data_IF_938582657087
#
_entry.id   IF_938582657087
#
_cell.length_a   1.000
_cell.length_b   1.000
_cell.length_c   1.000
_cell.angle_alpha   90.00
_cell.angle_beta   90.00
_cell.angle_gamma   90.00
#
_symmetry.space_group_name_H-M   'P 1'
#
loop_
_entity.id
_entity.type
_entity.pdbx_description
1 polymer ?
#
# COMPACT_ATOMS: atom_id res chain seq x y z
N UNK A 1 87.32 4.11 -38.59
CA UNK A 1 85.95 3.13 -37.83
C UNK A 1 85.24 4.12 -37.09
N UNK A 2 84.05 4.55 -38.10
CA UNK A 2 82.89 5.52 -37.09
C UNK A 2 82.06 4.46 -36.35
N UNK A 3 81.83 4.51 -35.41
CA UNK A 3 80.51 3.66 -34.33
C UNK A 3 79.39 5.03 -34.46
N UNK A 4 78.39 4.45 -35.56
CA UNK A 4 77.49 4.93 -35.46
C UNK A 4 76.31 4.84 -34.29
N UNK A 5 75.89 5.36 -33.69
CA UNK A 5 75.41 4.80 -31.88
C UNK A 5 73.82 5.02 -32.92
N UNK A 6 72.91 4.70 -33.31
CA UNK A 6 71.61 4.55 -32.95
C UNK A 6 70.82 4.73 -32.07
N UNK A 7 70.16 5.92 -31.68
CA UNK A 7 69.00 6.11 -30.08
C UNK A 7 68.16 5.60 -31.22
N UNK A 8 67.40 4.46 -30.17
CA UNK A 8 66.19 4.12 -30.28
C UNK A 8 65.26 5.03 -29.32
N UNK A 9 64.17 6.00 -29.40
CA UNK A 9 63.13 6.81 -29.15
C UNK A 9 62.58 5.80 -28.24
N UNK A 10 61.81 5.02 -27.59
CA UNK A 10 60.54 4.44 -27.53
C UNK A 10 59.52 5.40 -27.20
N UNK A 11 58.51 5.60 -27.73
CA UNK A 11 57.11 6.45 -27.53
C UNK A 11 56.51 5.45 -26.91
N UNK A 12 56.41 5.33 -25.67
CA UNK A 12 55.49 5.21 -24.53
C UNK A 12 53.79 6.11 -24.77
N UNK A 13 53.15 5.42 -25.50
CA UNK A 13 51.59 6.05 -25.85
C UNK A 13 51.05 5.99 -25.10
N UNK A 14 51.10 6.35 -23.91
CA UNK A 14 50.18 6.41 -22.59
C UNK A 14 48.53 6.65 -22.98
N UNK A 15 47.65 5.27 -23.27
CA UNK A 15 46.33 5.47 -23.98
C UNK A 15 45.39 5.76 -22.11
N UNK A 16 45.17 7.45 -21.97
CA UNK A 16 44.31 7.97 -21.33
C UNK A 16 43.16 6.78 -22.06
N UNK A 17 42.57 5.82 -20.39
CA UNK A 17 41.19 5.46 -21.03
C UNK A 17 40.20 6.47 -19.63
N UNK A 18 40.03 7.47 -20.71
CA UNK A 18 38.74 8.40 -19.56
C UNK A 18 37.67 7.43 -19.65
N UNK A 19 37.48 6.89 -18.11
CA UNK A 19 35.94 6.36 -18.07
C UNK A 19 35.11 7.83 -17.86
N UNK A 20 34.53 7.75 -19.02
CA UNK A 20 33.21 8.04 -18.97
C UNK A 20 32.74 7.47 -17.65
N UNK A 21 32.26 8.16 -16.36
CA UNK A 21 31.33 7.62 -16.06
C UNK A 21 30.08 8.56 -16.41
N UNK A 22 28.86 7.49 -17.22
CA UNK A 22 27.94 7.70 -17.38
C UNK A 22 27.90 7.83 -16.22
N UNK A 23 27.16 9.17 -15.32
CA UNK A 23 26.17 9.67 -14.72
C UNK A 23 24.63 9.22 -15.24
N UNK A 24 24.32 8.49 -14.45
CA UNK A 24 22.61 8.20 -14.20
C UNK A 24 22.48 9.66 -14.20
N UNK A 25 21.84 9.99 -15.20
CA UNK A 25 21.19 11.61 -14.73
C UNK A 25 20.13 10.58 -13.83
N UNK A 26 20.30 11.31 -13.04
CA UNK A 26 18.92 11.68 -11.33
C UNK A 26 18.11 12.48 -12.21
N UNK A 27 17.42 11.64 -12.64
CA UNK A 27 15.87 11.79 -13.54
C UNK A 27 15.32 13.14 -12.42
N UNK A 28 15.65 14.13 -12.32
CA UNK A 28 14.82 15.11 -11.21
C UNK A 28 13.87 14.43 -10.59
N UNK A 29 13.66 14.48 -9.42
CA UNK A 29 12.76 13.89 -8.44
C UNK A 29 12.66 15.25 -8.22
N UNK A 30 11.22 15.25 -8.93
CA UNK A 30 10.28 16.93 -8.54
C UNK A 30 10.13 16.70 -7.04
N UNK A 31 10.43 17.54 -6.13
CA UNK A 31 10.91 17.41 -4.78
C UNK A 31 9.10 17.85 -4.54
N UNK A 32 8.54 16.37 -4.07
CA UNK A 32 7.45 16.32 -3.23
C UNK A 32 7.37 17.28 -1.77
N UNK A 33 7.01 19.06 -2.06
CA UNK A 33 7.34 20.09 -1.37
C UNK A 33 6.33 20.10 -0.22
N UNK A 34 5.32 20.12 -0.78
CA UNK A 34 4.02 19.67 0.19
C UNK A 34 2.55 18.98 -0.18
N UNK A 35 1.80 18.66 -0.11
CA UNK A 35 0.33 18.30 0.21
C UNK A 35 -1.03 19.93 0.42
N UNK A 36 -1.36 19.87 -0.56
CA UNK A 36 -2.69 20.48 -0.38
C UNK A 36 -3.69 19.65 -0.49
N UNK A 37 -4.95 20.12 0.58
CA UNK A 37 -5.95 19.22 0.97
C UNK A 37 -6.74 19.76 -0.01
N UNK A 38 -7.65 18.84 -0.66
CA UNK A 38 -8.78 19.57 -1.35
C UNK A 38 -10.15 19.35 -1.25
N UNK A 39 -10.41 18.52 -0.78
CA UNK A 39 -11.74 18.34 -0.22
C UNK A 39 -12.13 16.87 0.77
N UNK A 40 -13.28 16.93 1.39
CA UNK A 40 -13.59 15.71 2.08
C UNK A 40 -14.69 14.37 1.26
N UNK A 41 -14.76 13.26 1.66
CA UNK A 41 -15.24 12.34 0.17
C UNK A 41 -16.37 11.89 1.56
N UNK A 42 -17.64 11.59 2.08
CA UNK A 42 -18.39 12.58 1.53
C UNK A 42 -18.62 13.84 1.47
N UNK A 43 -18.82 14.90 0.58
CA UNK A 43 -18.95 16.23 0.74
C UNK A 43 -20.25 16.27 1.83
N UNK A 44 -19.76 17.58 2.69
CA UNK A 44 -20.26 17.81 3.56
C UNK A 44 -22.30 17.96 3.56
N UNK A 45 -22.65 18.47 2.42
CA UNK A 45 -23.84 18.59 1.95
C UNK A 45 -25.14 17.89 1.17
N UNK A 46 -24.49 16.98 1.14
CA UNK A 46 -25.08 15.65 0.65
C UNK A 46 -25.54 14.71 1.70
N UNK A 47 -26.00 14.95 2.64
CA UNK A 47 -26.84 14.40 2.87
C UNK A 47 -27.59 12.79 3.46
N UNK A 48 -27.37 12.10 2.23
CA UNK A 48 -27.97 11.27 1.82
C UNK A 48 -26.86 9.59 2.35
N UNK A 49 -25.31 9.84 2.24
CA UNK A 49 -24.31 8.70 2.04
C UNK A 49 -23.47 9.33 3.54
N UNK A 50 -23.62 8.67 4.78
CA UNK A 50 -22.40 8.93 5.81
C UNK A 50 -21.60 7.57 5.54
N UNK A 51 -20.34 7.71 5.83
CA UNK A 51 -19.10 7.35 6.29
C UNK A 51 -19.04 6.68 7.62
N UNK A 52 -18.97 5.40 8.11
CA UNK A 52 -18.41 4.90 9.75
C UNK A 52 -17.09 4.26 9.37
N UNK A 53 -16.30 5.08 10.71
CA UNK A 53 -15.04 3.80 10.59
C UNK A 53 -14.66 3.58 9.32
N UNK A 54 -14.02 4.12 8.16
CA UNK A 54 -13.62 3.70 6.97
C UNK A 54 -11.80 3.28 7.01
N UNK A 55 -11.77 2.26 6.69
CA UNK A 55 -10.41 1.20 7.02
C UNK A 55 -9.95 0.98 5.61
N UNK A 56 -10.70 0.41 4.76
CA UNK A 56 -9.87 0.04 3.22
C UNK A 56 -10.71 0.93 2.04
N UNK A 57 -9.27 1.56 0.81
CA UNK A 57 -9.76 2.59 0.34
C UNK A 57 -8.93 2.36 -0.76
N UNK A 58 -9.72 1.94 -1.93
CA UNK A 58 -8.96 1.78 -3.45
C UNK A 58 -9.78 2.60 -4.17
N UNK A 59 -8.40 2.73 -5.76
CA UNK A 59 -9.05 3.63 -6.81
C UNK A 59 -8.96 2.85 -7.93
N UNK A 60 -10.24 2.69 -8.64
CA UNK A 60 -9.94 1.79 -9.86
C UNK A 60 -9.39 2.85 -11.13
N UNK A 61 -8.97 2.37 -12.54
CA UNK A 61 -8.02 3.33 -13.28
C UNK A 61 -9.35 4.15 -14.10
N UNK A 62 -10.26 3.87 -13.91
CA UNK A 62 -11.14 5.78 -13.81
C UNK A 62 -11.43 7.06 -13.00
N UNK A 63 -10.95 6.42 -11.92
CA UNK A 63 -10.85 7.21 -10.88
C UNK A 63 -11.75 7.19 -9.69
N UNK A 64 -12.68 5.96 -10.15
CA UNK A 64 -14.08 5.51 -9.03
C UNK A 64 -13.08 5.09 -7.82
N UNK A 65 -13.65 5.71 -6.44
CA UNK A 65 -13.07 5.40 -4.71
C UNK A 65 -14.17 4.04 -4.90
N UNK A 66 -13.38 3.05 -4.08
CA UNK A 66 -14.15 2.15 -3.12
C UNK A 66 -13.55 2.34 -1.88
N UNK A 67 -14.37 2.70 -0.87
CA UNK A 67 -14.64 2.17 0.49
C UNK A 67 -15.27 1.55 1.58
N UNK A 68 -14.41 0.97 2.14
CA UNK A 68 -15.17 -0.20 3.45
C UNK A 68 -15.33 0.63 4.59
N UNK A 69 -16.81 0.72 4.39
CA UNK A 69 -17.18 1.35 5.70
C UNK A 69 -17.26 0.01 6.55
N UNK A 70 -16.79 0.08 7.87
CA UNK A 70 -16.58 -1.07 8.75
C UNK A 70 -17.87 -0.89 9.32
N UNK A 71 -18.08 0.66 9.97
CA UNK A 71 -19.24 0.66 11.10
C UNK A 71 -20.67 0.43 10.39
N UNK A 72 -20.50 -0.23 8.98
CA UNK A 72 -21.97 -0.73 8.36
C UNK A 72 -21.99 -1.78 7.84
N UNK A 73 -20.67 -2.32 7.61
CA UNK A 73 -20.19 -3.76 6.65
C UNK A 73 -20.78 -3.45 5.58
N UNK A 74 -20.60 -2.70 4.94
CA UNK A 74 -20.74 -2.63 3.48
C UNK A 74 -19.21 -1.60 2.57
N UNK A 75 -19.66 -2.12 1.29
CA UNK A 75 -18.65 -1.17 0.55
C UNK A 75 -19.08 0.08 -0.37
N UNK A 76 -18.83 1.18 -0.26
CA UNK A 76 -19.06 2.16 -0.45
C UNK A 76 -18.43 2.85 -2.43
N UNK A 77 -19.24 2.70 -3.33
CA UNK A 77 -18.39 3.31 -4.35
C UNK A 77 -18.89 5.34 -4.86
N UNK A 78 -18.00 5.71 -4.64
CA UNK A 78 -17.71 7.16 -5.20
C UNK A 78 -17.29 7.21 -6.39
N UNK A 79 -17.92 8.16 -7.60
CA UNK A 79 -17.04 8.90 -8.75
C UNK A 79 -15.38 9.31 -8.31
N UNK A 80 -14.69 9.49 -9.26
CA UNK A 80 -13.72 10.66 -9.42
C UNK A 80 -13.82 12.11 -8.64
N UNK A 81 -15.51 12.19 -8.82
CA UNK A 81 -15.30 13.55 -7.86
C UNK A 81 -16.31 13.61 -6.88
N UNK A 82 -16.31 12.27 -6.04
CA UNK A 82 -17.02 12.06 -5.11
C UNK A 82 -17.88 11.83 -4.67
N UNK A 83 -18.88 11.58 -6.26
CA UNK A 83 -20.25 11.63 -5.89
C UNK A 83 -20.09 10.71 -5.48
N UNK A 84 -21.39 10.07 -4.84
CA UNK A 84 -22.01 8.81 -4.65
C UNK A 84 -22.19 7.85 -5.65
N UNK A 85 -22.23 6.36 -6.31
CA UNK A 85 -22.56 5.86 -7.44
C UNK A 85 -23.67 4.87 -6.54
N UNK A 86 -23.09 3.91 -6.13
CA UNK A 86 -23.54 2.96 -5.00
C UNK A 86 -22.57 2.11 -4.08
N UNK A 87 -23.37 1.31 -3.52
CA UNK A 87 -23.16 0.56 -2.12
C UNK A 87 -23.59 -0.67 -2.36
N UNK A 88 -22.84 -1.89 -2.23
CA UNK A 88 -23.01 -3.01 -1.63
C UNK A 88 -22.79 -3.91 -0.59
N UNK A 89 -23.13 -4.61 0.36
CA UNK A 89 -22.93 -5.40 1.54
C UNK A 89 -23.95 -4.88 2.50
N UNK A 90 -23.67 -6.02 3.68
CA UNK A 90 -24.28 -6.34 4.75
C UNK A 90 -24.17 -6.96 5.47
N UNK A 91 -24.66 -6.61 6.87
CA UNK A 91 -23.44 -7.74 8.24
C UNK A 91 -24.09 -9.32 8.02
N UNK A 92 -23.42 -9.98 7.69
CA UNK A 92 -23.34 -11.53 8.16
C UNK A 92 -22.42 -12.47 6.94
N UNK A 93 -22.83 -13.47 7.17
CA UNK A 93 -21.46 -14.54 6.34
C UNK A 93 -22.04 -14.91 4.53
N UNK A 94 -23.31 -14.65 4.46
CA UNK A 94 -23.10 -15.02 3.25
C UNK A 94 -22.49 -14.42 2.01
N UNK A 95 -23.04 -14.72 0.54
CA UNK A 95 -22.24 -14.23 -0.65
C UNK A 95 -22.34 -12.60 -0.52
N UNK A 96 -21.20 -11.98 -0.70
CA UNK A 96 -21.46 -10.34 -0.57
C UNK A 96 -22.17 -9.69 0.42
N UNK A 97 -22.03 -10.40 1.71
CA UNK A 97 -22.17 -10.10 3.41
C UNK A 97 -21.08 -9.99 3.75
N UNK A 98 -20.89 -9.10 4.98
CA UNK A 98 -19.69 -8.96 5.53
C UNK A 98 -20.10 -8.90 7.02
N UNK A 99 -18.25 -8.96 7.79
CA UNK A 99 -18.23 -9.09 8.73
C UNK A 99 -17.09 -8.33 9.00
N UNK A 100 -16.95 -7.02 9.49
CA UNK A 100 -15.62 -6.08 9.45
C UNK A 100 -14.93 -6.32 7.96
N UNK A 101 -15.51 -5.97 7.05
CA UNK A 101 -14.28 -5.87 5.70
C UNK A 101 -13.86 -4.69 5.56
N UNK A 102 -12.66 -4.99 5.63
CA UNK A 102 -11.14 -4.08 6.26
C UNK A 102 -9.96 -3.74 4.93
N UNK A 103 -9.16 -4.67 4.70
CA UNK A 103 -8.70 -4.45 3.07
C UNK A 103 -9.45 -4.31 2.21
N UNK A 104 -8.88 -3.00 0.73
CA UNK A 104 -10.02 -4.03 0.09
C UNK A 104 -8.70 -3.18 -1.58
N UNK A 105 -8.55 -3.86 -2.58
CA UNK A 105 -7.96 -3.52 -3.59
C UNK A 105 -8.67 -4.07 -5.01
N UNK A 106 -8.26 -3.02 -5.72
CA UNK A 106 -8.83 -2.91 -7.30
C UNK A 106 -8.12 -3.46 -8.66
N UNK A 107 -7.66 -3.91 -8.87
CA UNK A 107 -7.25 -5.09 -9.86
C UNK A 107 -7.18 -4.30 -11.22
N UNK A 108 -6.43 -4.63 -12.38
CA UNK A 108 -6.20 -3.91 -13.89
C UNK A 108 -7.56 -4.22 -14.58
N UNK A 109 -8.48 -4.95 -14.10
CA UNK A 109 -9.86 -5.72 -14.61
C UNK A 109 -10.77 -4.99 -14.29
N UNK A 110 -10.57 -4.48 -12.96
CA UNK A 110 -11.80 -3.42 -12.09
C UNK A 110 -12.46 -4.46 -11.40
N UNK A 111 -11.89 -5.58 -10.74
CA UNK A 111 -12.56 -6.67 -9.64
C UNK A 111 -11.78 -6.03 -8.57
N UNK A 112 -12.49 -6.24 -7.46
CA UNK A 112 -12.53 -5.57 -6.31
C UNK A 112 -12.47 -6.45 -5.17
N UNK A 113 -11.56 -6.68 -4.69
CA UNK A 113 -11.05 -7.90 -3.39
C UNK A 113 -11.16 -7.35 -1.89
N UNK A 114 -12.14 -7.82 -1.02
CA UNK A 114 -12.08 -7.42 -0.03
C UNK A 114 -11.62 -8.55 0.82
N UNK A 115 -11.04 -8.31 1.97
CA UNK A 115 -11.10 -9.08 3.31
C UNK A 115 -12.25 -9.10 4.02
N UNK A 116 -12.60 -10.04 4.93
CA UNK A 116 -13.92 -10.26 5.08
C UNK A 116 -13.77 -10.36 6.69
N UNK A 117 -12.64 -10.02 7.72
CA UNK A 117 -12.10 -10.53 8.69
C UNK A 117 -12.92 -11.19 9.46
N UNK A 118 -13.44 -10.68 10.16
CA UNK A 118 -14.89 -12.02 10.88
C UNK A 118 -14.63 -12.92 10.23
N UNK A 119 -15.65 -13.27 9.03
CA UNK A 119 -15.62 -14.02 8.30
C UNK A 119 -14.70 -15.02 8.03
N UNK A 120 -13.23 -14.77 8.55
CA UNK A 120 -12.13 -15.58 7.63
C UNK A 120 -11.87 -15.67 6.26
N UNK A 121 -12.05 -15.30 5.54
CA UNK A 121 -12.43 -15.08 4.05
C UNK A 121 -11.99 -13.71 3.13
N UNK A 122 -11.65 -13.77 2.16
CA UNK A 122 -11.61 -13.25 1.18
C UNK A 122 -12.61 -13.33 0.04
N UNK A 123 -13.42 -11.85 -0.41
CA UNK A 123 -14.84 -12.17 -1.18
C UNK A 123 -14.13 -11.27 -2.84
N UNK A 124 -14.53 -11.25 -3.83
CA UNK A 124 -14.23 -10.74 -5.36
C UNK A 124 -15.17 -10.90 -6.00
N UNK A 125 -15.33 -9.31 -5.92
CA UNK A 125 -16.78 -8.53 -6.99
C UNK A 125 -16.06 -8.30 -7.83
N UNK A 126 -16.84 -7.58 -8.94
CA UNK A 126 -17.05 -6.69 -10.20
C UNK A 126 -17.09 -5.30 -10.03
N UNK A 127 -16.73 -4.13 -10.22
CA UNK A 127 -16.58 -3.27 -10.30
C UNK A 127 -18.49 -2.16 -9.85
N UNK A 128 -19.35 -3.46 -10.04
CA UNK A 128 -20.42 -2.64 -9.73
C UNK A 128 -21.35 -3.95 -8.74
N UNK A 129 -20.45 -4.12 -7.94
CA UNK A 129 -21.01 -5.07 -6.73
C UNK A 129 -21.63 -6.41 -6.94
N UNK A 130 -21.25 -7.26 -7.96
CA UNK A 130 -21.67 -8.41 -8.22
C UNK A 130 -20.39 -9.21 -8.22
N UNK A 131 -20.81 -10.25 -6.71
CA UNK A 131 -19.94 -11.29 -6.34
C UNK A 131 -19.65 -12.00 -7.13
N UNK A 132 -18.41 -12.56 -7.18
CA UNK A 132 -17.69 -13.28 -7.93
C UNK A 132 -17.34 -14.57 -7.67
N UNK A 133 -16.37 -15.04 -6.52
CA UNK A 133 -16.03 -15.66 -6.01
C UNK A 133 -15.59 -15.28 -4.60
N UNK A 134 -15.08 -16.21 -3.35
CA UNK A 134 -14.33 -16.04 -2.44
C UNK A 134 -13.62 -17.31 -1.79
N UNK A 135 -12.73 -17.24 -1.07
CA UNK A 135 -11.58 -18.43 -0.62
C UNK A 135 -11.62 -18.03 1.13
N UNK A 136 -11.07 -19.11 1.52
CA UNK A 136 -10.74 -18.83 3.13
C UNK A 136 -11.53 -19.39 4.32
N UNK A 137 -11.14 -20.20 4.89
CA UNK A 137 -11.71 -20.33 6.40
C UNK A 137 -10.64 -20.39 7.43
N UNK A 138 -11.49 -20.40 8.57
CA UNK A 138 -10.69 -20.39 10.08
C UNK A 138 -10.00 -21.45 9.93
N UNK A 139 -8.54 -20.84 10.75
CA UNK A 139 -7.47 -21.61 10.92
C UNK A 139 -5.99 -21.23 10.59
N UNK A 140 -5.16 -22.03 10.94
CA UNK A 140 -3.54 -21.82 10.62
C UNK A 140 -2.78 -22.24 9.40
N UNK A 141 -3.62 -23.22 8.52
CA UNK A 141 -3.55 -23.66 7.28
C UNK A 141 -3.40 -22.91 6.03
N UNK A 142 -2.63 -23.55 5.20
CA UNK A 142 -2.70 -23.22 3.79
C UNK A 142 -4.49 -22.63 3.25
N UNK A 143 -4.40 -21.44 2.93
CA UNK A 143 -5.45 -20.76 2.89
C UNK A 143 -7.03 -20.69 3.49
N UNK A 144 -6.45 -20.81 4.89
CA UNK A 144 -6.75 -20.98 6.42
C UNK A 144 -6.31 -19.55 6.47
N UNK A 145 -7.67 -18.26 7.66
CA UNK A 145 -7.36 -17.40 8.08
C UNK A 145 -7.83 -17.21 9.32
N UNK A 146 -7.19 -16.17 10.45
CA UNK A 146 -7.21 -15.97 11.53
C UNK A 146 -8.38 -14.57 11.59
N UNK A 147 -7.47 -13.79 11.51
CA UNK A 147 -7.50 -12.12 10.53
C UNK A 147 -7.13 -11.91 9.36
N UNK A 148 -7.89 -11.87 8.25
CA UNK A 148 -7.23 -11.29 6.92
C UNK A 148 -7.32 -10.09 6.72
N UNK A 149 -6.79 -8.97 6.76
CA UNK A 149 -6.85 -7.82 6.83
C UNK A 149 -6.69 -7.27 5.51
N UNK A 150 -4.82 -6.82 5.06
CA UNK A 150 -4.73 -6.44 3.88
C UNK A 150 -4.96 -7.06 2.69
N UNK A 151 -4.98 -6.84 1.98
CA UNK A 151 -5.19 -7.55 0.16
C UNK A 151 -4.38 -6.85 -0.92
N UNK A 152 -3.33 -7.13 -1.67
CA UNK A 152 -2.91 -6.77 -2.88
C UNK A 152 -3.05 -7.24 -4.13
N UNK A 153 -2.78 -7.14 -5.55
CA UNK A 153 -2.32 -7.70 -6.36
C UNK A 153 -1.25 -7.42 -7.59
N UNK A 154 -0.86 -8.23 -7.49
CA UNK A 154 0.42 -8.38 -8.10
C UNK A 154 0.34 -8.14 -9.90
N UNK A 155 1.22 -8.11 -10.52
CA UNK A 155 1.01 -7.99 -12.18
C UNK A 155 0.63 -9.32 -13.00
N UNK A 156 0.54 -10.03 -12.21
CA UNK A 156 -0.05 -11.02 -12.90
C UNK A 156 -1.35 -11.79 -12.67
N UNK A 157 -1.92 -10.73 -11.87
CA UNK A 157 -3.08 -11.19 -11.26
C UNK A 157 -2.99 -12.37 -9.64
N UNK A 158 -2.21 -12.17 -9.09
CA UNK A 158 -1.95 -13.08 -8.26
C UNK A 158 -2.11 -11.91 -6.29
N UNK A 159 -2.78 -13.09 -6.01
CA UNK A 159 -3.44 -11.82 -4.78
C UNK A 159 -2.46 -12.33 -3.05
N UNK A 160 -2.03 -11.28 -2.42
CA UNK A 160 -1.78 -11.14 -1.61
C UNK A 160 -2.78 -10.96 -0.26
N UNK A 161 -2.54 -11.58 1.25
CA UNK A 161 -3.70 -11.43 2.15
C UNK A 161 -2.53 -11.50 2.98
N UNK A 162 -2.85 -10.38 3.81
CA UNK A 162 -1.97 -10.50 5.20
C UNK A 162 -2.97 -10.88 6.04
N UNK A 163 -2.42 -11.88 6.88
CA UNK A 163 -3.45 -12.49 8.09
C UNK A 163 -2.55 -11.80 9.47
N UNK A 164 -3.36 -11.09 10.03
CA UNK A 164 -2.83 -10.08 11.46
C UNK A 164 -2.54 -11.05 12.45
N UNK A 165 -3.38 -11.94 12.83
CA UNK A 165 -3.33 -12.65 14.07
C UNK A 165 -2.50 -14.35 13.45
N UNK A 166 -2.35 -14.66 12.50
CA UNK A 166 -1.24 -15.62 11.94
C UNK A 166 -0.03 -15.34 12.03
N UNK A 167 0.04 -14.07 12.00
CA UNK A 167 1.56 -13.40 11.32
C UNK A 167 2.04 -13.78 10.42
N UNK A 168 1.30 -13.73 9.58
CA UNK A 168 1.67 -13.56 8.17
C UNK A 168 1.42 -13.43 6.71
N UNK A 169 1.83 -13.56 5.58
CA UNK A 169 1.62 -13.10 3.83
C UNK A 169 0.64 -14.52 3.40
N UNK A 170 -0.26 -14.72 2.67
CA UNK A 170 -0.43 -15.95 2.14
C UNK A 170 -1.07 -15.26 0.96
N UNK A 171 0.05 -16.12 -0.52
CA UNK A 171 0.04 -15.76 -1.90
C UNK A 171 -1.19 -17.12 -2.61
N UNK A 172 -1.98 -15.90 -3.64
CA UNK A 172 -3.06 -16.64 -4.11
C UNK A 172 -3.09 -16.40 -5.46
N UNK A 173 -3.53 -17.56 -6.38
CA UNK A 173 -4.04 -17.02 -7.81
C UNK A 173 -5.08 -15.75 -7.28
N UNK A 174 -5.68 -15.30 -8.61
CA UNK A 174 -7.13 -14.67 -9.41
C UNK A 174 -8.45 -15.45 -9.01
N UNK A 175 -8.62 -16.60 -8.83
CA UNK A 175 -9.36 -17.22 -8.65
C UNK A 175 -9.47 -18.09 -6.55
N UNK A 176 -8.25 -17.35 -5.93
CA UNK A 176 -8.06 -18.23 -4.85
C UNK A 176 -7.64 -19.42 -4.48
N UNK A 177 -6.78 -19.76 -4.75
CA UNK A 177 -5.88 -20.93 -5.47
C UNK A 177 -4.85 -20.34 -4.37
N UNK A 178 -4.35 -21.39 -3.45
CA UNK A 178 -3.39 -21.07 -2.46
C UNK A 178 -2.04 -21.29 -3.64
N UNK A 179 -0.60 -20.65 -3.43
CA UNK A 179 0.24 -20.52 -3.76
C UNK A 179 1.37 -20.70 -2.98
N UNK A 180 1.73 -19.84 -1.91
CA UNK A 180 2.98 -20.14 -0.99
C UNK A 180 2.30 -19.00 0.23
N UNK A 181 3.34 -19.39 1.32
CA UNK A 181 3.02 -18.55 2.57
C UNK A 181 4.21 -18.14 3.03
N UNK A 182 4.50 -16.97 3.84
CA UNK A 182 5.80 -16.45 4.58
C UNK A 182 5.27 -16.17 6.04
N UNK A 183 5.97 -15.83 6.79
CA UNK A 183 5.99 -15.19 7.88
C UNK A 183 5.72 -15.82 9.43
N UNK A 184 5.77 -15.84 10.25
CA UNK A 184 5.85 -15.98 12.13
C UNK A 184 6.11 -15.04 12.64
N UNK A 185 5.38 -15.21 14.01
CA UNK A 185 5.32 -14.25 15.64
C UNK A 185 6.41 -14.04 15.59
N UNK A 186 6.91 -12.40 15.58
CA UNK A 186 8.52 -12.21 16.62
C UNK A 186 8.98 -10.42 15.54
N UNK A 187 10.10 -10.20 16.07
CA UNK A 187 10.61 -9.11 15.43
C UNK A 187 11.95 -9.54 14.56
N UNK A 188 12.44 -10.57 14.48
CA UNK A 188 13.41 -11.02 13.28
C UNK A 188 13.05 -10.61 11.40
N UNK A 189 13.70 -11.38 10.42
CA UNK A 189 13.68 -10.47 9.14
C UNK A 189 12.84 -11.33 8.97
N UNK A 190 11.99 -11.28 8.09
CA UNK A 190 10.26 -12.24 7.88
C UNK A 190 9.61 -12.52 9.11
N UNK A 191 10.03 -12.40 10.21
CA UNK A 191 9.02 -12.46 11.19
C UNK A 191 8.04 -10.98 11.47
N UNK A 192 6.88 -11.10 11.73
CA UNK A 192 5.88 -9.88 12.24
C UNK A 192 5.25 -9.51 13.47
N UNK A 193 4.51 -8.79 13.53
CA UNK A 193 3.87 -8.61 15.03
C UNK A 193 2.68 -7.69 14.35
N UNK A 194 1.27 -8.57 14.10
CA UNK A 194 0.25 -7.55 13.57
C UNK A 194 0.62 -7.19 12.20
N UNK A 195 1.29 -8.05 11.13
CA UNK A 195 1.40 -7.54 9.64
C UNK A 195 -0.19 -6.92 9.80
N UNK A 196 -0.23 -6.24 9.18
CA UNK A 196 -1.53 -4.93 9.11
C UNK A 196 -2.03 -5.26 7.95
N UNK A 197 -0.98 -4.66 6.69
CA UNK A 197 -1.19 -4.60 5.12
C UNK A 197 -0.67 -5.22 4.56
N UNK A 198 -0.61 -5.41 3.56
CA UNK A 198 -0.10 -5.77 2.23
C UNK A 198 0.13 -5.15 0.74
N UNK A 199 1.39 -3.76 0.47
CA UNK A 199 1.45 -3.76 -0.73
C UNK A 199 2.18 -4.36 -1.74
N UNK A 200 2.30 -4.06 -3.09
CA UNK A 200 3.23 -4.86 -4.31
C UNK A 200 3.41 -3.86 -5.17
N UNK A 201 5.05 -2.90 -5.34
CA UNK A 201 5.59 -1.70 -6.10
C UNK A 201 5.87 -2.60 -7.46
N UNK A 202 5.61 -1.46 -8.54
CA UNK A 202 5.82 -2.02 -9.81
C UNK A 202 6.73 -2.73 -10.20
N UNK A 203 7.48 -3.48 -9.81
CA UNK A 203 8.70 -4.37 -9.58
C UNK A 203 8.07 -6.02 -9.41
N UNK A 204 6.80 -6.02 -8.74
CA UNK A 204 5.93 -6.85 -7.83
C UNK A 204 6.58 -7.45 -6.63
N UNK A 205 7.61 -6.58 -6.04
CA UNK A 205 7.38 -6.44 -4.73
C UNK A 205 7.01 -6.22 -3.59
N UNK A 206 6.93 -7.19 -2.83
CA UNK A 206 6.15 -7.41 -1.30
C UNK A 206 6.22 -6.32 -0.68
N UNK A 207 5.66 -5.50 0.10
CA UNK A 207 5.88 -4.40 1.02
C UNK A 207 4.94 -5.34 2.54
N UNK A 208 5.19 -4.99 3.44
CA UNK A 208 4.40 -5.51 4.79
C UNK A 208 4.43 -4.30 6.11
N UNK A 209 3.60 -3.72 6.25
CA UNK A 209 3.61 -2.89 7.23
C UNK A 209 3.26 -3.87 8.72
N UNK A 210 4.57 -3.74 9.31
CA UNK A 210 4.70 -4.91 10.80
C UNK A 210 4.46 -3.80 11.67
N UNK A 211 3.04 -3.80 11.71
CA UNK A 211 2.12 -2.68 12.80
C UNK A 211 2.56 -3.15 14.56
N UNK A 212 3.09 -4.17 15.03
CA UNK A 212 3.35 -4.26 16.30
C UNK A 212 4.79 -3.61 16.66
N UNK A 213 5.61 -4.13 15.26
CA UNK A 213 6.52 -4.02 15.11
C UNK A 213 7.35 -2.13 15.21
N UNK A 214 6.69 -1.67 14.50
CA UNK A 214 6.50 -0.17 14.40
C UNK A 214 7.93 0.22 13.62
N UNK A 215 7.95 -1.06 12.03
CA UNK A 215 8.57 -1.13 10.80
C UNK A 215 7.58 -1.64 9.36
N UNK A 216 8.66 -1.15 8.39
CA UNK A 216 7.89 -1.72 7.30
C UNK A 216 8.95 -2.89 6.51
N UNK A 217 8.66 -3.95 5.75
CA UNK A 217 9.71 -4.82 5.91
C UNK A 217 9.13 -5.51 4.07
N UNK A 218 10.06 -5.47 3.24
CA UNK A 218 9.94 -5.51 1.85
C UNK A 218 10.66 -6.99 1.63
N UNK A 219 9.64 -7.95 0.74
CA UNK A 219 10.01 -9.30 -0.03
C UNK A 219 10.04 -8.98 -1.56
N UNK A 220 11.16 -10.11 -1.99
CA UNK A 220 10.60 -10.71 -3.21
C UNK A 220 9.33 -10.75 -3.75
N UNK A 221 8.85 -11.52 -4.71
CA UNK A 221 7.11 -11.70 -5.05
C UNK A 221 7.02 -13.18 -4.35
N UNK A 222 7.98 -13.97 -3.90
CA UNK A 222 8.35 -15.26 -3.64
C UNK A 222 8.39 -15.19 -1.62
N UNK A 223 8.58 -14.16 -0.98
CA UNK A 223 8.73 -13.59 0.45
C UNK A 223 9.72 -14.04 0.95
N UNK A 224 11.01 -13.70 -0.24
CA UNK A 224 12.27 -13.79 0.39
C UNK A 224 12.56 -12.28 0.99
N UNK A 225 12.93 -12.15 2.11
CA UNK A 225 13.67 -10.83 2.58
C UNK A 225 14.25 -9.79 1.84
N UNK A 226 14.21 -8.70 1.60
CA UNK A 226 15.29 -8.02 1.22
C UNK A 226 15.52 -6.77 1.94
N UNK A 227 14.72 -6.19 2.38
CA UNK A 227 15.17 -4.78 3.79
C UNK A 227 14.02 -4.55 4.03
N UNK A 228 14.43 -3.83 5.60
CA UNK A 228 13.42 -3.09 6.32
C UNK A 228 14.02 -2.12 7.12
N UNK A 229 12.79 -1.09 7.49
CA UNK A 229 13.44 0.36 7.83
C UNK A 229 11.85 0.76 8.74
N UNK A 230 12.41 1.51 9.31
CA UNK A 230 11.35 2.29 10.39
C UNK A 230 12.18 1.49 11.95
N UNK A 231 11.18 2.31 13.08
CA UNK A 231 11.81 2.36 14.56
C UNK A 231 10.78 2.78 15.34
N UNK A 232 10.07 2.56 16.58
CA UNK A 232 9.40 3.33 17.35
C UNK A 232 9.49 4.77 17.47
N UNK A 233 8.78 5.92 17.03
CA UNK A 233 8.76 7.02 17.31
C UNK A 233 8.16 8.23 16.83
N UNK A 234 8.71 9.67 16.50
CA UNK A 234 7.73 10.56 15.86
C UNK A 234 8.72 10.97 14.82
N UNK A 235 10.01 10.91 14.68
CA UNK A 235 11.00 11.25 13.98
C UNK A 235 10.96 10.91 12.75
N UNK A 236 11.63 11.64 11.77
CA UNK A 236 11.10 11.21 10.41
C UNK A 236 11.98 10.03 9.90
N UNK A 237 10.90 8.58 8.96
CA UNK A 237 10.96 7.34 9.09
C UNK A 237 11.13 6.27 10.25
N UNK A 238 10.64 7.28 11.63
CA UNK A 238 10.00 6.51 12.73
C UNK A 238 8.30 6.41 12.57
N UNK A 239 7.84 5.20 13.30
CA UNK A 239 6.48 4.90 12.70
C UNK A 239 5.78 5.05 14.39
N UNK A 240 4.70 4.83 14.70
CA UNK A 240 3.74 3.94 15.53
C UNK A 240 2.99 3.77 14.61
N UNK A 241 2.65 2.57 14.90
CA UNK A 241 1.56 1.24 14.30
C UNK A 241 1.43 2.01 12.91
N UNK A 242 2.32 1.93 11.64
CA UNK A 242 2.18 2.16 10.50
C UNK A 242 1.09 1.09 10.07
N UNK A 243 0.18 1.43 9.28
CA UNK A 243 -0.96 0.66 8.68
C UNK A 243 -0.73 0.26 7.44
N UNK A 244 -1.16 1.28 6.49
CA UNK A 244 -1.35 0.83 5.67
C UNK A 244 0.08 1.52 4.07
N UNK A 245 0.25 1.00 3.13
CA UNK A 245 1.23 1.63 2.34
C UNK A 245 0.42 1.42 0.80
N UNK A 246 0.57 2.39 0.38
CA UNK A 246 0.60 2.40 -1.20
C UNK A 246 1.50 2.89 -1.99
N UNK A 247 1.42 3.19 -3.77
CA UNK A 247 2.40 3.79 -4.40
C UNK A 247 2.11 4.35 -5.00
N UNK A 248 2.54 5.41 -5.60
CA UNK A 248 2.69 6.15 -6.88
C UNK A 248 3.25 6.09 -7.84
N UNK A 249 2.95 6.51 -9.22
CA UNK A 249 3.64 5.59 -10.71
C UNK A 249 5.28 6.04 -10.94
N UNK A 250 5.43 6.85 -9.67
CA UNK A 250 6.98 7.35 -9.80
C UNK A 250 7.70 5.72 -8.65
N UNK A 251 6.96 5.22 -8.17
CA UNK A 251 7.14 3.92 -6.94
C UNK A 251 7.59 4.72 -5.96
N UNK A 252 7.02 5.92 -5.39
CA UNK A 252 7.21 6.52 -4.12
C UNK A 252 5.96 5.74 -3.05
N UNK A 253 6.68 5.26 -1.81
CA UNK A 253 5.58 4.77 -0.77
C UNK A 253 5.19 5.29 -0.09
N UNK A 254 3.85 5.35 -0.15
CA UNK A 254 2.68 6.24 1.01
C UNK A 254 3.01 5.54 2.17
N UNK A 255 3.07 5.66 3.30
CA UNK A 255 2.82 4.93 4.75
C UNK A 255 2.13 6.10 5.88
N UNK A 256 0.54 5.24 6.14
CA UNK A 256 -0.03 6.01 6.89
C UNK A 256 0.20 5.88 8.37
N UNK A 257 0.94 6.39 8.91
CA UNK A 257 1.52 6.53 10.53
C UNK A 257 0.36 6.83 11.80
N UNK A 258 -0.43 5.76 11.90
CA UNK A 258 -1.56 6.04 12.18
C UNK A 258 -1.51 6.52 13.83
N UNK A 259 -0.92 5.79 14.99
CA UNK A 259 -1.13 6.49 16.16
C UNK A 259 -0.37 8.26 16.24
N UNK A 260 0.63 8.50 14.87
CA UNK A 260 1.41 9.54 14.65
C UNK A 260 0.12 10.26 13.98
N UNK A 261 -1.15 10.28 13.50
CA UNK A 261 -2.02 10.67 13.22
C UNK A 261 -1.15 11.53 11.62
N UNK A 262 -0.78 11.09 10.65
CA UNK A 262 0.28 11.49 9.67
C UNK A 262 0.81 10.47 8.73
N UNK A 263 0.89 10.77 7.62
CA UNK A 263 1.46 10.42 6.44
C UNK A 263 2.60 10.11 6.35
N UNK A 264 3.46 9.62 6.07
CA UNK A 264 4.92 9.72 5.87
C UNK A 264 5.36 8.90 4.30
N UNK A 265 6.57 9.67 3.74
CA UNK A 265 6.67 9.24 1.74
C UNK A 265 7.96 8.77 2.11
N UNK A 266 8.37 7.99 1.28
CA UNK A 266 9.74 7.31 1.30
C UNK A 266 9.54 7.10 -0.25
N UNK A 267 11.01 6.83 -0.67
CA UNK A 267 11.44 6.46 -1.97
C UNK A 267 11.04 4.44 -1.79
N UNK A 268 11.16 3.75 -2.94
CA UNK A 268 10.69 2.27 -2.70
C UNK A 268 12.30 2.18 -2.38
N UNK A 269 13.36 2.59 -1.85
CA UNK A 269 14.21 1.93 -0.51
C UNK A 269 14.28 2.20 0.21
N UNK A 270 12.99 2.78 1.12
CA UNK A 270 12.93 3.06 2.53
C UNK A 270 13.52 4.50 2.91
N UNK A 271 14.16 5.35 1.55
CA UNK A 271 14.78 6.91 2.59
C UNK A 271 13.61 7.51 2.54
N UNK A 272 13.29 8.22 3.37
CA UNK A 272 12.32 9.52 4.02
C UNK A 272 12.70 10.88 2.69
N UNK A 273 11.07 10.78 2.14
CA UNK A 273 11.50 12.12 1.31
C UNK A 273 10.36 13.22 2.05
N UNK A 274 9.20 12.64 2.60
CA UNK A 274 8.71 14.43 3.24
C UNK A 274 7.40 13.51 4.16
N UNK A 275 6.62 14.17 4.83
CA UNK A 275 5.28 13.68 5.61
C UNK A 275 4.34 15.02 5.42
N UNK A 276 3.13 14.80 5.95
CA UNK A 276 1.85 15.75 6.55
C UNK A 276 1.16 14.98 7.21
N UNK A 277 -0.11 16.17 7.90
CA UNK A 277 -0.60 15.51 8.81
C UNK A 277 -0.11 15.94 10.35
N UNK A 278 -1.22 15.98 11.00
CA UNK A 278 -1.13 15.97 12.41
C UNK A 278 -2.71 15.49 13.65
N UNK A 279 -2.88 15.63 14.55
CA UNK A 279 -3.78 14.95 14.83
C UNK A 279 -5.00 16.51 14.94
N UNK A 280 -6.04 16.22 14.60
CA UNK A 280 -6.84 16.90 14.64
C UNK A 280 -8.10 15.96 14.03
N UNK A 281 -9.36 17.28 13.38
CA UNK A 281 -10.63 16.65 12.50
C UNK A 281 -10.72 17.81 11.33
N UNK A 282 -9.50 19.04 11.68
CA UNK A 282 -9.49 19.97 10.24
C UNK A 282 -9.33 19.51 9.26
N UNK A 283 -9.06 19.83 7.99
CA UNK A 283 -8.68 19.88 6.39
C UNK A 283 -7.15 19.56 6.81
N UNK A 284 -6.69 18.28 6.63
CA UNK A 284 -5.10 17.86 6.47
C UNK A 284 -4.45 17.31 7.59
N UNK A 285 -5.62 17.57 8.76
CA UNK A 285 -5.40 16.60 10.21
C UNK A 285 -6.19 15.48 10.21
N UNK A 286 -5.98 14.44 11.29
CA UNK A 286 -6.02 13.15 11.12
C UNK A 286 -6.60 13.14 12.37
N UNK A 287 -7.59 12.05 13.24
CA UNK A 287 -7.42 11.06 13.90
C UNK A 287 -7.35 9.12 13.26
N UNK A 288 -6.10 8.97 13.31
CA UNK A 288 -5.52 7.85 12.75
C UNK A 288 -6.15 7.19 11.60
N UNK A 289 -5.33 7.37 10.77
CA UNK A 289 -5.38 7.59 9.27
C UNK A 289 -5.30 6.21 9.11
N UNK A 290 -6.00 5.27 8.90
CA UNK A 290 -5.91 3.53 8.75
C UNK A 290 -5.19 3.11 7.40
N UNK A 291 -5.87 4.11 5.87
CA UNK A 291 -5.65 3.48 4.87
C UNK A 291 -5.67 4.57 3.91
N UNK A 292 -4.73 4.43 2.93
CA UNK A 292 -4.37 5.50 2.04
C UNK A 292 -4.39 4.81 0.52
N UNK A 293 -4.60 5.89 -0.63
CA UNK A 293 -4.21 4.92 -2.03
C UNK A 293 -3.88 6.27 -2.63
N UNK A 294 -3.06 5.92 -4.04
CA UNK A 294 -2.62 7.05 -4.67
C UNK A 294 -3.63 6.40 -6.41
N UNK A 295 -4.03 7.59 -7.03
CA UNK A 295 -4.36 7.46 -8.34
C UNK A 295 -3.19 7.88 -9.22
N UNK A 296 -3.82 7.42 -10.72
CA UNK A 296 -2.84 7.18 -11.58
C UNK A 296 -2.32 9.20 -12.07
N UNK A 297 -3.06 9.83 -11.70
CA UNK A 297 -2.92 11.09 -11.76
C UNK A 297 -2.09 12.04 -10.36
N UNK A 298 -1.59 10.94 -9.53
CA UNK A 298 -0.91 11.56 -8.18
C UNK A 298 -1.93 12.02 -7.11
N UNK A 299 -3.37 12.15 -7.21
CA UNK A 299 -4.04 12.34 -6.17
C UNK A 299 -4.50 11.50 -4.77
N UNK A 300 -4.08 12.14 -3.41
CA UNK A 300 -3.63 10.86 -2.43
C UNK A 300 -5.16 10.92 -1.86
N UNK A 301 -5.98 9.78 -1.56
CA UNK A 301 -6.58 9.86 -0.86
C UNK A 301 -6.77 8.68 0.81
N UNK A 302 -6.64 9.71 1.81
CA UNK A 302 -6.57 8.79 3.22
C UNK A 302 -7.81 9.15 3.62
N UNK A 303 -8.19 8.10 3.98
CA UNK A 303 -9.30 7.18 5.28
C UNK A 303 -8.73 7.78 6.62
N UNK A 304 -9.53 8.57 7.62
CA UNK A 304 -9.38 9.80 8.39
C UNK A 304 -10.68 8.21 9.20
N UNK A 305 -10.10 7.67 10.12
CA UNK A 305 -11.35 6.83 10.52
C UNK A 305 -11.96 7.16 11.46
N UNK A 306 -11.40 7.52 12.43
CA UNK A 306 -12.08 8.12 13.62
C UNK A 306 -12.83 9.49 13.70
N UNK A 307 -12.54 10.00 12.25
CA UNK A 307 -13.33 11.09 12.11
C UNK A 307 -13.91 11.03 10.81
N UNK A 308 -14.19 9.40 10.35
CA UNK A 308 -15.52 9.07 9.53
C UNK A 308 -15.44 9.69 8.30
N UNK A 309 -14.31 9.63 7.27
CA UNK A 309 -14.39 10.63 6.23
C UNK A 309 -12.47 10.33 5.49
N UNK A 310 -12.85 10.60 4.05
CA UNK A 310 -11.59 10.19 3.36
C UNK A 310 -11.57 11.42 2.91
N UNK A 311 -10.32 12.07 3.20
CA UNK A 311 -9.47 13.53 2.88
C UNK A 311 -8.88 13.08 1.46
N UNK A 312 -9.02 13.75 0.42
CA UNK A 312 -8.61 14.19 -0.85
C UNK A 312 -7.14 15.05 -0.71
N UNK A 313 -5.63 14.95 -1.32
CA UNK A 313 -5.13 15.72 -1.46
C UNK A 313 -4.51 15.88 -2.51
N UNK A 314 -3.82 16.43 -3.42
CA UNK A 314 -2.70 16.79 -4.32
C UNK A 314 -1.34 17.29 -4.02
N UNK A 315 -0.40 16.52 -4.81
CA UNK A 315 1.22 17.11 -4.77
C UNK A 315 1.18 18.49 -5.38
N UNK A 316 1.97 19.41 -4.77
CA UNK A 316 2.59 20.21 -4.81
C UNK A 316 4.21 20.08 -5.67
#
# INVERSE_FOLDING_TARGET
>A
MQFVFIVIALFVLSLMFSSTYVTEDVLSSSSLSSFTFVKKIPQEDTSEIQIFEPEGIDVDSEGNIYVNDIGTNRILKFSKNGTYVLSWGSTGSGNGKFNHPHGNEVDSQGNVYITDQDNQRVQKFKSNGTFITKWGTPGTGNGQFMHPHGVAVDSKGNVFVSDRDNANIQKFTTDGKFITKWGSEGSGDGQFIQPWDVAVDSDDNVYVPDYGNNRTQKFTNNGEFIAKWGTEGEGNGQFKQPAVIAFDSADRMYVTDSENHRVQIFSKNGTFITKWGNEGSGDGQFLKPESITVDSLGHVYVADTVNNNVQLFISN
#
